data_IF_815316879058
#
_entry.id   IF_815316879058
#
_cell.length_a   1.000
_cell.length_b   1.000
_cell.length_c   1.000
_cell.angle_alpha   90.00
_cell.angle_beta   90.00
_cell.angle_gamma   90.00
#
_symmetry.space_group_name_H-M   'P 1'
#
loop_
_entity.id
_entity.type
_entity.pdbx_description
1 polymer ?
#
# COMPACT_ATOMS: atom_id res chain seq x y z
N UNK A 1 -3.95 24.12 2.09
CA UNK A 1 -3.11 22.97 2.71
C UNK A 1 -1.56 23.35 2.17
N UNK A 2 -0.64 23.37 3.45
CA UNK A 2 0.34 23.72 3.50
C UNK A 2 1.48 22.30 2.65
N UNK A 3 2.20 22.81 1.64
CA UNK A 3 2.85 21.92 0.50
C UNK A 3 3.46 20.75 1.84
N UNK A 4 4.04 21.04 3.14
CA UNK A 4 4.50 19.78 3.90
C UNK A 4 3.49 18.86 4.52
N UNK A 5 1.97 19.15 4.25
CA UNK A 5 1.00 18.34 4.74
C UNK A 5 1.17 17.13 3.33
N UNK A 6 0.68 17.69 2.16
CA UNK A 6 1.06 17.08 1.17
C UNK A 6 2.03 16.02 1.31
N UNK A 7 3.41 16.61 1.39
CA UNK A 7 4.67 15.85 1.18
C UNK A 7 4.56 14.87 2.14
N UNK A 8 3.86 14.58 3.63
CA UNK A 8 4.03 13.81 4.31
C UNK A 8 3.03 12.88 4.10
N UNK A 9 1.89 13.05 3.45
CA UNK A 9 1.13 12.00 2.74
C UNK A 9 1.28 11.81 1.67
N UNK A 10 2.14 12.07 0.72
CA UNK A 10 2.96 11.65 -0.47
C UNK A 10 4.29 10.69 0.15
N UNK A 11 4.63 10.58 1.05
CA UNK A 11 5.82 9.82 2.12
C UNK A 11 5.10 8.60 2.60
N UNK A 12 3.95 8.77 3.57
CA UNK A 12 3.22 8.06 3.94
C UNK A 12 2.46 6.86 3.20
N UNK A 13 2.12 7.35 1.83
CA UNK A 13 1.32 6.66 0.71
C UNK A 13 2.42 5.36 0.18
N UNK A 14 3.62 6.36 -0.38
CA UNK A 14 4.77 5.16 -0.69
C UNK A 14 5.07 4.05 0.02
N UNK A 15 5.00 4.28 1.59
CA UNK A 15 5.44 3.73 2.64
C UNK A 15 4.29 2.59 3.37
N UNK A 16 3.11 2.89 2.73
CA UNK A 16 2.19 1.92 3.44
C UNK A 16 1.90 1.43 1.88
N UNK A 17 1.71 1.55 0.83
CA UNK A 17 2.08 0.87 -0.45
C UNK A 17 2.84 0.30 -0.16
N UNK A 18 4.71 0.84 -0.04
CA UNK A 18 5.79 -0.45 -0.14
C UNK A 18 5.21 -2.14 1.30
N UNK A 19 4.58 -1.55 2.65
CA UNK A 19 4.38 -2.18 3.31
C UNK A 19 3.36 -3.39 3.36
N UNK A 20 2.21 -2.79 2.62
CA UNK A 20 1.49 -3.60 2.60
C UNK A 20 1.51 -4.42 1.07
N UNK A 21 2.64 -3.89 0.22
CA UNK A 21 3.34 -4.98 -1.14
C UNK A 21 3.65 -6.18 -0.38
N UNK A 22 4.99 -5.82 0.65
CA UNK A 22 5.45 -6.93 1.31
C UNK A 22 4.34 -7.83 2.08
N UNK A 23 3.86 -7.44 2.83
CA UNK A 23 2.80 -8.40 3.39
C UNK A 23 1.68 -9.23 2.76
N UNK A 24 1.97 -8.46 1.70
CA UNK A 24 0.64 -9.28 0.51
C UNK A 24 1.14 -10.53 -0.20
N UNK A 25 2.79 -10.38 -0.64
CA UNK A 25 3.87 -11.33 -0.65
C UNK A 25 3.94 -12.32 0.32
N UNK A 26 4.60 -11.95 1.33
CA UNK A 26 4.73 -12.81 2.65
C UNK A 26 3.88 -13.71 3.20
N UNK A 27 2.16 -13.10 3.06
CA UNK A 27 0.91 -13.84 3.73
C UNK A 27 0.04 -14.28 2.68
N UNK A 28 0.02 -13.73 1.12
CA UNK A 28 -0.59 -14.13 0.39
C UNK A 28 0.42 -15.69 -0.14
N UNK A 29 1.09 -15.93 0.35
CA UNK A 29 1.71 -17.75 -0.07
C UNK A 29 2.71 -18.33 1.06
N UNK A 30 1.97 -18.32 2.43
CA UNK A 30 2.32 -18.71 3.34
C UNK A 30 2.97 -20.26 3.10
N UNK A 31 2.39 -20.99 2.31
CA UNK A 31 3.05 -21.98 1.62
C UNK A 31 3.21 -22.01 0.28
N UNK A 32 4.49 -23.18 -0.37
CA UNK A 32 4.55 -23.60 -1.44
C UNK A 32 3.50 -24.40 -2.10
N UNK A 33 2.79 -23.63 -3.09
CA UNK A 33 1.78 -23.89 -3.41
C UNK A 33 -0.05 -23.47 -2.82
N UNK A 34 0.25 -23.09 -1.94
CA UNK A 34 -0.71 -22.53 -0.99
C UNK A 34 -1.16 -20.86 -1.65
N UNK A 35 -2.05 -20.50 -1.83
CA UNK A 35 -2.84 -19.02 -1.95
C UNK A 35 -4.03 -18.64 -1.07
N UNK A 36 -3.73 -17.97 -0.28
CA UNK A 36 -4.85 -17.47 0.65
C UNK A 36 -5.43 -16.50 0.07
N UNK A 37 -6.33 -16.70 -0.50
CA UNK A 37 -7.02 -15.42 -1.36
C UNK A 37 -8.03 -14.47 -0.72
N UNK A 38 -8.06 -14.70 0.88
CA UNK A 38 -8.83 -13.91 1.67
C UNK A 38 -7.45 -12.83 2.30
N UNK A 39 -6.39 -13.21 2.68
CA UNK A 39 -5.23 -12.66 2.88
C UNK A 39 -4.84 -11.40 1.91
N UNK A 40 -4.51 -12.47 0.64
CA UNK A 40 -4.28 -11.31 -0.76
C UNK A 40 -5.29 -10.54 -0.86
N UNK A 41 -6.53 -10.45 -1.01
CA UNK A 41 -7.44 -9.54 -1.20
C UNK A 41 -7.50 -8.54 0.22
N UNK A 42 -7.11 -8.82 1.44
CA UNK A 42 -7.26 -7.98 2.42
C UNK A 42 -5.73 -6.99 2.46
N UNK A 43 -4.40 -7.62 2.16
CA UNK A 43 -3.38 -6.96 1.46
C UNK A 43 -3.55 -6.08 0.38
N UNK A 44 -4.19 -6.63 -0.88
CA UNK A 44 -4.36 -6.12 -2.22
C UNK A 44 -5.24 -5.07 -2.16
N UNK A 45 -6.07 -4.71 -1.50
CA UNK A 45 -7.01 -3.81 -1.02
C UNK A 45 -6.07 -2.81 0.00
N UNK A 46 -5.29 -2.93 0.47
CA UNK A 46 -4.02 -2.01 1.02
C UNK A 46 -3.33 -1.08 0.29
N UNK A 47 -2.80 -2.26 -0.82
CA UNK A 47 -1.65 -1.46 -1.68
C UNK A 47 -2.60 -0.69 -2.13
N UNK A 48 -4.02 -1.24 -2.93
CA UNK A 48 -4.54 -0.15 -3.51
C UNK A 48 -4.94 0.92 -3.31
N UNK A 49 -5.52 1.50 -1.86
CA UNK A 49 -6.04 1.87 -1.17
C UNK A 49 -4.20 3.12 -0.96
N UNK A 50 -3.20 2.77 -0.67
CA UNK A 50 -2.37 3.45 -0.51
C UNK A 50 -1.46 4.25 -2.01
N UNK A 51 -1.61 3.17 -2.48
CA UNK A 51 -1.08 3.70 -4.07
C UNK A 51 -2.08 4.58 -4.21
N UNK A 52 -3.34 4.54 -4.08
CA UNK A 52 -4.39 5.80 -4.64
C UNK A 52 -3.95 7.37 -3.78
N UNK A 53 -3.96 7.14 -2.24
CA UNK A 53 -3.27 8.01 -1.64
C UNK A 53 -1.91 8.46 -2.45
N UNK A 54 -0.71 7.63 -2.32
CA UNK A 54 0.54 8.29 -2.90
C UNK A 54 0.27 8.93 -4.40
N UNK A 55 -0.37 8.56 -4.86
CA UNK A 55 -0.68 9.40 -6.15
C UNK A 55 -1.41 10.70 -5.94
N UNK A 56 -2.39 10.85 -4.92
CA UNK A 56 -3.08 12.28 -4.92
C UNK A 56 -2.05 13.02 -4.02
N UNK A 57 -1.05 12.46 -3.30
CA UNK A 57 -0.12 13.27 -2.36
C UNK A 57 1.08 13.82 -3.57
N UNK A 58 1.23 12.96 -4.87
CA UNK A 58 2.33 13.55 -5.64
C UNK A 58 1.50 14.62 -6.26
N UNK A 59 0.27 14.77 -6.79
CA UNK A 59 -0.21 15.62 -7.49
C UNK A 59 -0.60 17.23 -6.75
N UNK A 60 -0.48 17.00 -5.45
CA UNK A 60 -1.13 18.24 -4.48
C UNK A 60 0.15 18.66 -3.80
N UNK A 61 1.55 17.35 -3.96
CA UNK A 61 3.11 18.00 -2.95
C UNK A 61 4.09 19.01 -4.37
#
# INVERSE_FOLDING_TARGET
MSSTFWSIVCVTGVWGFVICTIFLILRAFPARNSFEGRTALKWGAGVLLFFVVWIVGMMQA
#
